data_IF_775583133231
#
_entry.id   IF_775583133231
#
_cell.length_a   1.000
_cell.length_b   1.000
_cell.length_c   1.000
_cell.angle_alpha   90.00
_cell.angle_beta   90.00
_cell.angle_gamma   90.00
#
_symmetry.space_group_name_H-M   'P 1'
#
loop_
_entity.id
_entity.type
_entity.pdbx_description
1 polymer ?
#
# COMPACT_ATOMS: atom_id res chain seq x y z
N UNK A 1 21.99 12.06 34.39
CA UNK A 1 22.12 13.18 33.09
C UNK A 1 23.46 12.62 32.18
N UNK A 2 24.17 11.79 33.04
CA UNK A 2 25.44 10.86 32.38
C UNK A 2 25.09 9.99 32.09
N UNK A 3 23.68 9.51 31.98
CA UNK A 3 22.95 8.14 31.58
C UNK A 3 23.30 8.10 30.08
N UNK A 4 22.64 9.22 29.83
CA UNK A 4 21.94 9.46 28.17
C UNK A 4 23.44 9.50 27.67
N UNK A 5 24.80 9.38 27.99
CA UNK A 5 25.76 9.43 26.96
C UNK A 5 25.63 7.97 26.61
N UNK A 6 26.01 7.23 28.03
CA UNK A 6 26.24 5.87 28.14
C UNK A 6 25.34 5.23 27.29
N UNK A 7 24.38 5.46 27.07
CA UNK A 7 22.80 4.44 26.06
C UNK A 7 23.11 4.87 25.24
N UNK A 8 23.05 6.18 24.26
CA UNK A 8 23.52 6.45 22.81
C UNK A 8 24.55 5.40 22.51
N UNK A 9 25.74 5.34 23.14
CA UNK A 9 27.29 4.67 22.71
C UNK A 9 26.50 3.19 22.00
N UNK A 10 25.21 2.45 22.68
CA UNK A 10 24.94 1.05 22.55
C UNK A 10 23.56 0.72 22.09
N UNK A 11 22.70 1.93 22.22
CA UNK A 11 21.50 1.73 22.01
C UNK A 11 21.24 2.35 20.56
N UNK A 12 20.25 1.67 19.73
CA UNK A 12 19.47 1.84 18.78
C UNK A 12 18.03 1.74 18.83
N UNK A 13 17.41 2.76 18.48
CA UNK A 13 16.06 2.32 18.59
C UNK A 13 15.55 2.71 17.04
N UNK A 14 14.92 1.43 16.64
CA UNK A 14 14.05 1.95 15.14
C UNK A 14 12.85 2.51 15.43
N UNK A 15 12.41 3.43 14.71
CA UNK A 15 10.96 4.50 14.83
C UNK A 15 9.60 3.44 13.64
N UNK A 16 10.76 3.23 12.84
CA UNK A 16 9.49 3.04 11.92
C UNK A 16 10.47 1.56 10.71
N UNK A 17 9.51 1.40 10.19
CA UNK A 17 9.78 0.63 8.90
C UNK A 17 9.11 0.27 8.06
N UNK A 18 9.36 0.90 6.52
CA UNK A 18 8.02 1.17 5.87
C UNK A 18 8.51 0.73 4.11
N UNK A 19 7.91 -0.05 3.92
CA UNK A 19 8.13 -0.54 2.71
C UNK A 19 7.11 -0.06 1.48
N UNK A 20 7.81 0.52 0.43
CA UNK A 20 7.34 1.54 -0.33
C UNK A 20 6.82 0.77 -1.80
N UNK A 21 5.75 0.93 -2.36
CA UNK A 21 5.43 0.89 -3.51
C UNK A 21 5.07 2.26 -4.38
N UNK A 22 6.06 2.49 -5.31
CA UNK A 22 5.71 3.79 -5.92
C UNK A 22 5.55 3.49 -7.30
N UNK A 23 3.90 3.99 -7.67
CA UNK A 23 4.24 4.82 -8.94
C UNK A 23 3.41 2.94 -9.46
N UNK A 24 2.92 1.86 -9.22
CA UNK A 24 2.44 1.09 -9.55
C UNK A 24 1.37 1.14 -10.46
N UNK A 25 1.75 1.13 -11.52
CA UNK A 25 0.52 1.41 -12.73
C UNK A 25 0.13 -0.21 -13.70
N UNK A 26 -0.94 0.17 -13.48
CA UNK A 26 -2.04 -1.00 -13.77
C UNK A 26 -3.03 -0.32 -14.79
N UNK A 27 -3.53 -1.01 -15.80
CA UNK A 27 -4.37 -0.60 -16.97
C UNK A 27 -5.41 -1.96 -16.61
N UNK A 28 -6.93 -0.98 -16.52
CA UNK A 28 -7.99 -2.26 -16.02
C UNK A 28 -9.27 -0.98 -16.21
N UNK A 29 -10.54 -1.93 -16.64
CA UNK A 29 -11.74 -1.45 -16.75
C UNK A 29 -12.13 -1.28 -15.29
N UNK A 30 -12.08 0.33 -15.09
CA UNK A 30 -12.78 0.17 -13.61
C UNK A 30 -13.08 1.80 -13.66
N UNK A 31 -14.59 1.31 -12.51
CA UNK A 31 -15.26 2.82 -12.10
C UNK A 31 -16.70 2.45 -12.16
N UNK A 32 -17.31 3.53 -11.82
CA UNK A 32 -18.92 3.48 -11.79
C UNK A 32 -19.73 3.57 -12.97
N UNK A 33 -18.98 4.56 -13.97
CA UNK A 33 -19.71 5.06 -14.89
C UNK A 33 -19.76 4.17 -16.15
N UNK A 34 -20.78 3.77 -17.14
CA UNK A 34 -20.86 2.42 -18.05
C UNK A 34 -19.53 2.66 -18.92
N UNK A 35 -19.04 4.22 -19.27
CA UNK A 35 -17.95 4.10 -20.38
C UNK A 35 -16.94 3.79 -19.33
N UNK A 36 -16.65 4.01 -18.31
CA UNK A 36 -15.61 3.46 -17.93
C UNK A 36 -15.63 1.63 -17.39
N UNK A 37 -16.45 0.74 -17.58
CA UNK A 37 -16.74 -0.41 -17.77
C UNK A 37 -16.10 -0.96 -18.85
N UNK A 38 -16.22 0.04 -20.23
CA UNK A 38 -15.82 -0.90 -21.65
C UNK A 38 -14.76 0.09 -22.10
N UNK A 39 -13.88 0.42 -21.14
CA UNK A 39 -12.48 1.00 -21.96
C UNK A 39 -11.37 0.68 -20.89
N UNK A 40 -10.20 0.47 -20.71
CA UNK A 40 -9.40 0.44 -20.22
C UNK A 40 -9.04 1.63 -19.63
N UNK A 41 -8.48 1.86 -18.68
CA UNK A 41 -7.87 2.97 -17.83
C UNK A 41 -6.55 2.50 -17.16
N UNK A 42 -5.61 3.52 -16.89
CA UNK A 42 -4.44 3.26 -15.79
C UNK A 42 -4.81 3.83 -14.48
N UNK A 43 -4.68 2.75 -13.76
CA UNK A 43 -4.82 3.46 -12.25
C UNK A 43 -3.53 3.20 -11.85
N UNK A 44 -2.91 4.28 -11.02
CA UNK A 44 -1.45 4.19 -10.40
C UNK A 44 -1.91 4.15 -8.84
N UNK A 45 -1.22 3.42 -8.02
CA UNK A 45 -1.41 3.08 -6.99
C UNK A 45 0.33 3.35 -6.05
N UNK A 46 -0.15 3.86 -4.90
CA UNK A 46 1.25 4.18 -4.50
C UNK A 46 0.65 3.59 -2.93
N UNK A 47 1.94 2.57 -2.05
CA UNK A 47 1.46 2.48 -0.97
C UNK A 47 2.47 2.82 -0.16
N UNK A 48 2.50 2.91 1.09
CA UNK A 48 3.58 2.70 2.31
C UNK A 48 2.99 2.13 3.26
N UNK A 49 3.65 0.83 3.18
CA UNK A 49 3.08 -0.16 4.19
C UNK A 49 4.44 -0.50 5.03
N UNK A 50 3.76 -0.39 6.81
CA UNK A 50 4.65 -0.33 7.69
C UNK A 50 4.51 -1.21 8.64
N UNK A 51 5.54 -2.04 8.74
CA UNK A 51 6.00 -3.31 9.35
C UNK A 51 6.17 -3.02 11.08
N UNK A 52 6.02 -4.21 11.78
CA UNK A 52 6.58 -4.04 13.10
C UNK A 52 8.55 -4.93 12.69
N UNK A 53 9.31 -3.84 14.04
CA UNK A 53 10.84 -4.78 14.09
C UNK A 53 10.49 -6.32 13.82
N UNK A 54 11.53 -6.94 12.98
CA UNK A 54 11.63 -8.16 13.50
C UNK A 54 13.08 -8.59 13.00
N UNK A 55 13.91 -9.71 13.69
CA UNK A 55 14.84 -10.16 13.34
C UNK A 55 14.99 -11.00 12.13
N UNK A 56 15.73 -10.39 10.88
CA UNK A 56 15.76 -11.15 9.51
C UNK A 56 17.12 -11.81 9.21
N UNK A 57 16.92 -12.67 8.40
CA UNK A 57 17.73 -13.77 8.05
C UNK A 57 17.86 -13.45 6.68
N UNK A 58 18.79 -13.09 6.12
CA UNK A 58 19.18 -12.96 4.66
C UNK A 58 18.53 -13.97 3.84
N UNK A 59 18.38 -15.19 3.79
CA UNK A 59 18.11 -15.94 3.12
C UNK A 59 16.44 -16.95 3.62
N UNK A 60 15.65 -16.01 4.31
CA UNK A 60 14.65 -16.37 4.53
C UNK A 60 13.42 -15.48 4.46
N UNK A 61 12.55 -15.61 3.50
CA UNK A 61 11.69 -14.89 2.92
C UNK A 61 10.62 -14.42 3.88
N UNK A 62 10.04 -15.69 4.64
CA UNK A 62 9.40 -15.26 5.35
C UNK A 62 9.76 -14.73 6.84
N UNK A 63 10.63 -14.14 6.93
CA UNK A 63 11.24 -13.39 7.99
C UNK A 63 10.82 -11.63 7.43
N UNK A 64 10.67 -11.61 6.26
CA UNK A 64 10.51 -9.84 5.81
C UNK A 64 8.43 -9.79 5.00
N UNK A 65 8.23 -9.03 5.11
CA UNK A 65 6.85 -8.59 4.53
C UNK A 65 7.04 -8.61 3.00
N UNK A 66 6.64 -9.66 2.08
CA UNK A 66 7.01 -9.64 0.56
C UNK A 66 6.43 -8.74 -0.17
N UNK A 67 6.86 -7.96 -0.53
CA UNK A 67 6.05 -6.91 -1.44
C UNK A 67 5.68 -7.41 -2.40
N UNK A 68 6.04 -8.47 -3.52
CA UNK A 68 5.67 -9.31 -4.47
C UNK A 68 3.92 -9.76 -3.90
N UNK A 69 3.87 -10.19 -2.88
CA UNK A 69 2.61 -10.81 -2.38
C UNK A 69 1.72 -9.52 -2.30
N UNK A 70 2.33 -8.42 -1.93
CA UNK A 70 0.92 -6.98 -1.86
C UNK A 70 0.40 -6.79 -3.39
N UNK A 71 1.66 -6.72 -4.62
CA UNK A 71 1.41 -6.41 -5.66
C UNK A 71 0.05 -7.67 -6.51
N UNK A 72 0.84 -8.83 -5.33
CA UNK A 72 -0.29 -9.75 -6.31
C UNK A 72 -1.41 -9.30 -5.80
N UNK A 73 -1.87 -9.14 -4.26
CA UNK A 73 -3.08 -9.01 -3.95
C UNK A 73 -3.83 -8.00 -4.55
N UNK A 74 -3.06 -6.97 -4.85
CA UNK A 74 -3.74 -5.47 -5.93
C UNK A 74 -4.33 -6.15 -6.85
N UNK A 75 -3.76 -6.81 -7.68
CA UNK A 75 -3.70 -7.32 -8.86
C UNK A 75 -5.12 -8.30 -9.01
N UNK A 76 -5.17 -9.23 -8.10
CA UNK A 76 -6.45 -10.29 -7.69
C UNK A 76 -7.46 -9.10 -8.08
N UNK A 77 -7.53 -8.53 -7.02
CA UNK A 77 -8.94 -7.22 -5.86
C UNK A 77 -9.45 -6.84 -7.35
N UNK A 78 -8.52 -6.37 -8.49
CA UNK A 78 -8.91 -5.68 -9.57
C UNK A 78 -9.40 -6.46 -10.21
N UNK A 79 -9.71 -7.61 -10.63
CA UNK A 79 -10.62 -8.64 -11.29
C UNK A 79 -12.10 -8.12 -10.77
N UNK A 80 -12.00 -8.19 -9.39
CA UNK A 80 -13.40 -8.06 -9.25
C UNK A 80 -14.11 -7.00 -9.82
N UNK A 81 -15.33 -6.68 -9.51
CA UNK A 81 -16.38 -5.74 -9.78
C UNK A 81 -16.66 -4.63 -9.65
N UNK A 82 -15.30 -3.72 -8.89
CA UNK A 82 -15.25 -2.46 -8.15
C UNK A 82 -16.03 -1.41 -8.58
N UNK A 83 -16.80 -0.55 -8.32
CA UNK A 83 -17.05 0.74 -9.10
C UNK A 83 -15.80 2.34 -8.44
N UNK A 84 -15.91 2.14 -7.47
CA UNK A 84 -15.20 3.28 -6.40
C UNK A 84 -13.82 2.74 -5.80
N UNK A 85 -12.52 3.75 -6.02
CA UNK A 85 -11.80 4.06 -5.54
C UNK A 85 -11.60 3.90 -3.90
N UNK A 86 -12.79 4.52 -3.07
CA UNK A 86 -12.82 4.01 -1.60
C UNK A 86 -13.24 2.35 -1.60
N UNK A 87 -13.96 1.56 -2.02
CA UNK A 87 -13.84 0.38 -2.00
C UNK A 87 -13.03 -0.37 -2.46
N UNK A 88 -12.06 0.29 -3.38
CA UNK A 88 -11.39 -0.58 -4.15
C UNK A 88 -10.15 -0.35 -3.00
N UNK A 89 -9.86 0.71 -2.20
CA UNK A 89 -8.56 0.82 -1.26
C UNK A 89 -9.05 0.19 -0.35
N UNK A 90 -10.04 0.11 0.18
CA UNK A 90 -10.59 -0.96 1.66
C UNK A 90 -10.00 -2.13 1.55
N UNK A 91 -10.54 -2.97 0.13
CA UNK A 91 -10.38 -4.06 -0.14
C UNK A 91 -8.93 -4.43 0.13
N UNK A 92 -8.16 -3.49 -0.15
CA UNK A 92 -6.33 -4.26 -0.72
C UNK A 92 -6.07 -3.55 1.12
N UNK A 93 -6.55 -3.07 1.12
CA UNK A 93 -5.96 -2.35 2.74
C UNK A 93 -6.58 -3.69 3.77
N UNK A 94 -7.64 -4.31 3.85
CA UNK A 94 -8.27 -5.12 4.37
C UNK A 94 -7.43 -6.73 4.28
N UNK A 95 -7.54 -6.88 2.97
CA UNK A 95 -6.30 -8.17 2.68
C UNK A 95 -4.90 -8.21 3.33
N UNK A 96 -4.44 -6.59 2.94
CA UNK A 96 -2.76 -6.72 3.31
C UNK A 96 -2.91 -6.81 4.62
N UNK A 97 -3.63 -6.52 5.38
CA UNK A 97 -3.55 -6.25 6.96
C UNK A 97 -3.97 -7.86 7.77
N UNK A 98 -4.20 -8.91 6.87
CA UNK A 98 -4.55 -10.32 7.67
C UNK A 98 -3.00 -10.74 7.40
N UNK A 99 -2.01 -9.79 7.16
CA UNK A 99 -0.41 -9.93 7.57
C UNK A 99 -0.36 -9.49 8.77
N UNK A 100 -0.32 -10.60 9.89
CA UNK A 100 -0.54 -9.44 11.36
C UNK A 100 0.94 -8.47 11.81
N UNK A 101 1.99 -8.58 10.59
CA UNK A 101 3.13 -8.00 10.81
C UNK A 101 3.30 -6.65 10.85
N UNK A 102 1.90 -6.43 9.95
CA UNK A 102 1.64 -5.00 8.94
C UNK A 102 1.01 -4.09 10.00
N UNK A 103 1.26 -2.71 10.42
CA UNK A 103 0.58 -1.90 11.39
C UNK A 103 0.21 -0.70 10.99
N UNK A 104 0.47 -0.54 9.58
CA UNK A 104 0.03 0.52 9.18
C UNK A 104 -0.46 0.85 7.99
N UNK A 105 -1.56 1.33 7.12
CA UNK A 105 -0.67 1.45 5.88
C UNK A 105 -1.69 2.78 5.16
N UNK A 106 -0.78 3.44 3.91
CA UNK A 106 -1.23 4.65 3.47
C UNK A 106 -1.60 4.09 1.85
N UNK A 107 -2.82 4.02 1.82
CA UNK A 107 -2.35 3.87 0.05
C UNK A 107 -3.29 4.68 -0.95
N UNK A 108 -2.63 5.25 -1.71
CA UNK A 108 -3.13 6.65 -2.69
C UNK A 108 -3.21 5.74 -4.07
N UNK A 109 -4.19 5.80 -4.34
CA UNK A 109 -5.12 5.39 -5.98
C UNK A 109 -5.34 6.58 -6.58
N UNK A 110 -4.81 6.39 -8.06
CA UNK A 110 -5.22 7.81 -8.95
C UNK A 110 -5.13 7.31 -10.31
N UNK A 111 -6.50 7.84 -10.88
CA UNK A 111 -6.93 7.72 -12.34
C UNK A 111 -6.50 9.19 -13.03
N UNK A 112 -5.14 9.06 -13.54
CA UNK A 112 -4.59 9.70 -14.45
C UNK A 112 -5.57 10.53 -15.57
N UNK A 113 -6.47 9.78 -15.81
CA UNK A 113 -7.08 9.71 -17.68
C UNK A 113 -8.35 10.12 -17.37
N UNK A 114 -8.88 9.63 -15.59
CA UNK A 114 -10.44 10.04 -15.87
C UNK A 114 -11.05 11.94 -16.24
N UNK A 115 -10.00 12.65 -16.03
CA UNK A 115 -10.46 13.75 -16.20
C UNK A 115 -9.61 14.98 -16.99
N UNK A 116 -10.09 15.32 -18.25
CA UNK A 116 -8.88 15.51 -19.31
C UNK A 116 -8.51 17.33 -18.67
N UNK A 117 -9.17 17.92 -17.35
CA UNK A 117 -8.54 18.81 -17.46
C UNK A 117 -7.75 18.88 -15.99
N UNK A 118 -7.45 17.75 -15.62
CA UNK A 118 -6.21 17.68 -14.68
C UNK A 118 -5.25 16.78 -14.75
N UNK A 119 -4.31 16.70 -13.79
CA UNK A 119 -3.31 15.50 -14.33
C UNK A 119 -4.12 14.11 -13.90
N UNK A 120 -4.43 14.25 -12.56
CA UNK A 120 -4.94 13.02 -11.96
C UNK A 120 -6.50 13.19 -10.99
N UNK A 121 -7.29 12.69 -10.73
CA UNK A 121 -8.29 12.25 -9.65
C UNK A 121 -7.98 11.25 -9.24
N UNK A 122 -8.25 10.94 -7.30
CA UNK A 122 -7.50 10.21 -6.80
C UNK A 122 -8.11 10.15 -5.01
N UNK A 123 -8.43 9.09 -4.79
CA UNK A 123 -8.34 8.90 -2.85
C UNK A 123 -7.17 8.16 -2.68
N UNK A 124 -7.20 9.13 -1.21
CA UNK A 124 -6.18 8.36 -0.17
C UNK A 124 -6.32 7.91 0.79
N UNK A 125 -5.80 7.28 1.55
CA UNK A 125 -6.39 6.73 2.97
C UNK A 125 -5.33 5.85 3.66
N UNK A 126 -5.45 6.07 4.98
CA UNK A 126 -4.39 5.99 6.20
C UNK A 126 -4.85 5.31 6.85
N UNK A 127 -4.71 3.79 7.61
CA UNK A 127 -5.38 3.42 8.28
C UNK A 127 -4.24 2.24 9.04
N UNK A 128 -4.40 2.08 10.68
CA UNK A 128 -3.14 2.14 11.02
C UNK A 128 -4.35 0.86 12.56
N UNK A 129 -3.40 -0.25 12.94
CA UNK A 129 -4.12 -1.46 14.07
C UNK A 129 -3.95 -0.14 15.11
N UNK A 130 -5.19 -0.54 16.02
CA UNK A 130 -5.57 0.14 17.54
C UNK A 130 -4.74 -0.82 18.29
#
# INVERSE_FOLDING_TARGET
MNNKVIKIKGEIKTYEEIIHIKNLMLKTKFGFYPKEKKVSQRLIFNLKVYTIKNIYRDSRLEDVVDYDQIVKIIKKILIENINFLETLAEKIINKIFEDRRIIKINIKIEKPDAVSECDSVGYEITKERM
#
